data_IF_393747691255
#
_entry.id   IF_393747691255
#
_cell.length_a   1.000
_cell.length_b   1.000
_cell.length_c   1.000
_cell.angle_alpha   90.00
_cell.angle_beta   90.00
_cell.angle_gamma   90.00
#
_symmetry.space_group_name_H-M   'P 1'
#
loop_
_entity.id
_entity.type
_entity.pdbx_description
1 polymer ?
#
# COMPACT_ATOMS: atom_id res chain seq x y z
N UNK A 1 -13.20 -14.26 -32.72
CA UNK A 1 -12.05 -14.96 -33.18
C UNK A 1 -10.78 -13.95 -32.02
N UNK A 2 -9.65 -14.60 -31.23
CA UNK A 2 -9.07 -13.66 -30.84
C UNK A 2 -8.09 -13.45 -31.98
N UNK A 3 -6.97 -11.94 -31.61
CA UNK A 3 -6.28 -11.71 -32.91
C UNK A 3 -5.11 -11.49 -31.62
N UNK A 4 -3.72 -11.82 -31.98
CA UNK A 4 -2.38 -11.35 -31.39
C UNK A 4 -1.53 -10.33 -32.09
N UNK A 5 -1.04 -9.42 -31.16
CA UNK A 5 -0.21 -8.26 -31.87
C UNK A 5 1.43 -8.42 -31.05
N UNK A 6 2.28 -8.47 -31.82
CA UNK A 6 3.48 -8.72 -31.38
C UNK A 6 4.58 -7.50 -31.14
N UNK A 7 5.18 -7.13 -30.40
CA UNK A 7 5.68 -6.21 -29.93
C UNK A 7 7.73 -6.78 -29.97
N UNK A 8 7.91 -6.63 -31.63
CA UNK A 8 9.59 -6.36 -31.72
C UNK A 8 10.56 -6.19 -31.26
N UNK A 9 10.11 -4.88 -30.62
CA UNK A 9 11.00 -3.97 -30.11
C UNK A 9 11.37 -3.89 -28.80
N UNK A 10 10.89 -4.71 -28.10
CA UNK A 10 10.60 -5.47 -26.29
C UNK A 10 12.25 -6.39 -26.42
N UNK A 11 13.28 -6.33 -25.88
CA UNK A 11 14.29 -7.09 -25.83
C UNK A 11 14.00 -8.61 -25.25
N UNK A 12 12.96 -8.87 -24.55
CA UNK A 12 12.46 -10.10 -23.73
C UNK A 12 11.41 -9.93 -23.26
N UNK A 13 10.70 -11.08 -22.62
CA UNK A 13 9.57 -11.12 -22.33
C UNK A 13 9.21 -10.57 -21.01
N UNK A 14 7.97 -10.05 -21.19
CA UNK A 14 7.25 -9.51 -19.70
C UNK A 14 7.47 -10.59 -18.28
N UNK A 15 7.80 -9.71 -17.58
CA UNK A 15 8.12 -10.14 -16.17
C UNK A 15 7.09 -10.09 -15.09
N UNK A 16 6.38 -8.72 -15.55
CA UNK A 16 5.68 -8.33 -14.65
C UNK A 16 4.50 -6.98 -15.09
N UNK A 17 3.44 -7.05 -14.34
CA UNK A 17 2.06 -5.85 -15.30
C UNK A 17 1.20 -5.97 -14.32
N UNK A 18 0.46 -4.63 -14.29
CA UNK A 18 -0.20 -4.32 -13.15
C UNK A 18 -1.25 -3.26 -14.07
N UNK A 19 -2.79 -3.15 -14.15
CA UNK A 19 -3.51 -2.04 -14.88
C UNK A 19 -3.85 -0.74 -13.58
N UNK A 20 -4.24 0.20 -14.22
CA UNK A 20 -4.29 1.08 -13.12
C UNK A 20 -5.74 0.93 -12.79
N UNK A 21 -6.39 1.22 -12.10
CA UNK A 21 -7.27 1.15 -11.60
C UNK A 21 -8.62 1.67 -12.60
N UNK A 22 -8.20 2.79 -13.19
CA UNK A 22 -9.49 3.10 -13.71
C UNK A 22 -9.83 2.38 -15.27
N UNK A 23 -8.36 1.31 -15.33
CA UNK A 23 -8.63 0.67 -16.51
C UNK A 23 -8.18 1.23 -17.80
N UNK A 24 -7.49 2.05 -17.59
CA UNK A 24 -6.98 2.90 -19.14
C UNK A 24 -5.28 3.36 -19.24
N UNK A 25 -4.48 2.13 -18.52
CA UNK A 25 -2.99 2.30 -17.98
C UNK A 25 -2.92 0.50 -17.86
N UNK A 26 -1.75 0.22 -18.63
CA UNK A 26 -0.99 -1.43 -18.04
C UNK A 26 0.28 -0.88 -18.09
N UNK A 27 0.88 -0.54 -17.12
CA UNK A 27 2.09 -1.07 -16.57
C UNK A 27 2.92 -2.23 -16.41
N UNK A 28 4.12 -2.44 -17.01
CA UNK A 28 4.79 -3.66 -17.26
C UNK A 28 6.05 -3.26 -17.15
N UNK A 29 7.00 -4.84 -16.95
CA UNK A 29 8.30 -4.57 -16.80
C UNK A 29 8.77 -6.03 -18.02
N UNK A 30 9.88 -5.54 -18.72
CA UNK A 30 10.61 -6.48 -18.94
C UNK A 30 11.67 -7.35 -18.68
N UNK A 31 11.35 -9.00 -18.31
CA UNK A 31 12.71 -9.56 -17.86
C UNK A 31 14.40 -9.21 -18.56
N UNK A 32 15.06 -8.85 -17.46
CA UNK A 32 16.10 -8.24 -17.46
C UNK A 32 16.22 -6.84 -17.54
N UNK A 33 15.20 -6.14 -18.14
CA UNK A 33 15.37 -4.89 -18.08
C UNK A 33 14.98 -4.07 -16.79
N UNK A 34 15.58 -3.02 -16.18
CA UNK A 34 15.55 -2.35 -14.89
C UNK A 34 14.43 -1.05 -15.01
N UNK A 35 13.33 -1.36 -16.48
CA UNK A 35 12.28 -0.13 -16.82
C UNK A 35 11.15 -0.56 -16.56
N UNK A 36 10.10 0.22 -16.29
CA UNK A 36 8.93 0.20 -15.83
C UNK A 36 8.26 0.99 -17.66
N UNK A 37 7.10 -0.01 -18.27
CA UNK A 37 6.47 0.50 -19.22
C UNK A 37 5.68 0.89 -19.19
N UNK A 38 4.66 1.66 -19.95
CA UNK A 38 3.37 2.44 -19.87
C UNK A 38 2.62 1.67 -21.39
N UNK A 39 1.56 1.03 -21.69
CA UNK A 39 0.38 1.00 -22.29
C UNK A 39 -0.68 2.18 -22.11
N UNK A 40 -1.18 2.81 -22.93
CA UNK A 40 -2.29 3.69 -22.65
C UNK A 40 -3.47 3.14 -23.51
N UNK A 41 -4.29 2.80 -22.97
CA UNK A 41 -6.39 2.67 -23.03
C UNK A 41 -7.21 3.51 -23.48
N UNK A 42 -6.76 4.83 -24.19
CA UNK A 42 -7.74 5.96 -23.96
C UNK A 42 -9.26 4.98 -24.22
N UNK A 43 -10.42 5.78 -23.44
CA UNK A 43 -11.63 5.19 -23.79
C UNK A 43 -12.19 6.33 -25.30
N UNK A 44 -12.44 5.38 -25.72
CA UNK A 44 -13.05 5.90 -27.28
C UNK A 44 -14.74 6.53 -27.25
N UNK A 45 -14.85 7.66 -26.97
CA UNK A 45 -16.08 7.83 -27.19
C UNK A 45 -16.46 8.05 -29.06
N UNK A 46 -17.73 7.48 -28.91
CA UNK A 46 -18.37 7.75 -30.11
C UNK A 46 -18.26 6.44 -30.94
N UNK A 47 -18.39 6.62 -32.55
CA UNK A 47 -18.64 5.30 -33.00
C UNK A 47 -17.41 4.14 -32.80
N UNK A 48 -16.34 4.38 -32.47
CA UNK A 48 -14.80 3.80 -31.88
C UNK A 48 -15.36 2.91 -30.64
N UNK A 49 -16.75 2.90 -30.32
CA UNK A 49 -17.00 2.43 -28.33
C UNK A 49 -17.08 0.78 -29.09
N UNK A 50 -15.95 0.04 -28.63
CA UNK A 50 -16.02 -1.37 -28.59
C UNK A 50 -14.36 -1.68 -29.86
N UNK A 51 -13.79 -0.99 -30.30
CA UNK A 51 -12.57 -1.38 -30.86
C UNK A 51 -11.28 -1.45 -29.47
N UNK A 52 -11.00 -2.58 -29.39
CA UNK A 52 -9.97 -2.14 -28.24
C UNK A 52 -8.69 -1.51 -28.95
N UNK A 53 -8.73 -0.23 -28.48
CA UNK A 53 -7.53 0.77 -28.81
C UNK A 53 -6.57 0.65 -27.65
N UNK A 54 -5.43 -0.06 -27.75
CA UNK A 54 -4.21 0.32 -27.03
C UNK A 54 -3.34 0.83 -28.06
N UNK A 55 -2.04 1.21 -26.72
CA UNK A 55 -1.29 2.27 -27.49
C UNK A 55 -0.69 1.61 -28.52
N UNK A 56 -0.30 2.05 -29.40
CA UNK A 56 0.81 1.27 -30.50
C UNK A 56 2.11 1.22 -30.54
N UNK A 57 2.53 1.43 -28.99
CA UNK A 57 3.72 2.08 -28.24
C UNK A 57 3.96 1.88 -27.28
N UNK A 58 4.93 1.32 -26.34
CA UNK A 58 5.21 1.18 -24.91
C UNK A 58 5.92 2.68 -24.78
N UNK A 59 5.37 3.02 -23.58
CA UNK A 59 6.41 4.63 -23.07
C UNK A 59 7.12 4.05 -21.58
N UNK A 60 8.42 4.29 -21.73
CA UNK A 60 9.39 4.59 -20.24
C UNK A 60 8.45 5.23 -19.66
N UNK A 61 7.94 4.93 -18.05
CA UNK A 61 7.86 5.99 -17.79
C UNK A 61 8.65 5.76 -16.04
N UNK A 62 9.23 4.77 -15.26
CA UNK A 62 10.40 4.85 -14.34
C UNK A 62 11.67 4.17 -14.69
N UNK A 63 12.85 4.31 -14.65
CA UNK A 63 13.91 3.86 -14.35
C UNK A 63 14.21 3.17 -12.69
N UNK A 64 14.66 1.57 -12.70
CA UNK A 64 14.57 1.33 -11.97
C UNK A 64 16.25 0.66 -11.54
N UNK A 65 16.84 1.31 -12.45
CA UNK A 65 18.46 0.92 -12.35
C UNK A 65 19.24 0.56 -11.01
N UNK A 66 20.27 -0.07 -10.57
CA UNK A 66 20.17 0.03 -9.39
C UNK A 66 21.48 1.02 -8.88
N UNK A 67 20.80 2.05 -8.16
CA UNK A 67 21.16 2.82 -7.45
C UNK A 67 21.76 2.37 -6.42
N UNK A 68 22.78 3.51 -5.47
CA UNK A 68 23.73 2.95 -4.74
C UNK A 68 23.40 4.07 -3.50
N UNK A 69 23.24 3.76 -2.19
CA UNK A 69 22.80 5.08 -0.90
C UNK A 69 23.77 4.43 0.15
N UNK A 70 23.99 5.87 0.85
CA UNK A 70 24.66 5.48 1.77
C UNK A 70 24.13 5.62 2.58
N UNK A 71 23.94 4.97 3.66
CA UNK A 71 23.09 4.61 5.36
C UNK A 71 23.77 4.72 5.99
N UNK A 72 23.53 4.96 7.48
CA UNK A 72 24.07 5.17 8.57
C UNK A 72 24.65 3.53 8.93
N UNK A 73 24.56 2.21 8.29
CA UNK A 73 24.53 0.95 8.45
C UNK A 73 25.09 0.48 7.39
N UNK A 74 25.50 1.25 6.51
CA UNK A 74 26.71 1.03 4.84
C UNK A 74 25.63 1.34 4.21
N UNK A 75 26.75 0.61 2.90
CA UNK A 75 26.06 0.56 1.53
C UNK A 75 24.95 0.13 0.90
N UNK A 76 23.76 0.65 0.70
CA UNK A 76 22.58 -0.29 0.26
C UNK A 76 22.47 0.23 -1.18
N UNK A 77 22.09 -1.13 -1.98
CA UNK A 77 21.98 -1.06 -3.51
C UNK A 77 20.04 -1.20 -3.18
N UNK A 78 19.65 -0.39 -4.25
CA UNK A 78 18.53 -0.24 -4.44
C UNK A 78 18.05 -0.19 -6.24
N UNK A 79 17.26 -0.95 -6.64
CA UNK A 79 16.78 -0.66 -8.05
C UNK A 79 17.35 -2.52 -8.65
N UNK A 80 17.21 -2.34 -9.31
CA UNK A 80 17.16 -3.33 -10.40
C UNK A 80 16.16 -3.75 -10.97
N UNK A 81 15.65 -5.31 -11.28
CA UNK A 81 14.57 -5.72 -11.48
C UNK A 81 13.47 -5.85 -10.58
N UNK A 82 12.37 -5.66 -11.23
CA UNK A 82 11.24 -5.61 -10.73
C UNK A 82 10.26 -7.01 -10.71
N UNK A 83 9.77 -7.90 -9.39
CA UNK A 83 9.51 -8.79 -9.20
C UNK A 83 8.12 -8.72 -9.48
N UNK A 84 7.64 -7.91 -8.82
CA UNK A 84 5.37 -7.51 -9.01
C UNK A 84 5.22 -6.13 -8.81
N UNK A 85 4.17 -5.72 -9.00
CA UNK A 85 3.60 -4.54 -9.11
C UNK A 85 2.55 -4.33 -8.40
N UNK A 86 1.85 -3.49 -7.75
CA UNK A 86 0.37 -2.99 -7.10
C UNK A 86 0.27 -1.76 -6.96
N UNK A 87 -0.90 -1.78 -8.11
CA UNK A 87 -1.14 0.00 -7.40
C UNK A 87 -2.65 -0.20 -6.25
N UNK A 88 -3.09 0.87 -5.95
CA UNK A 88 -3.40 1.21 -4.61
C UNK A 88 -4.73 1.36 -5.43
N UNK A 89 -6.39 1.13 -4.64
CA UNK A 89 -7.43 1.09 -5.08
C UNK A 89 -7.73 2.88 -5.67
N UNK A 90 -6.98 3.99 -5.23
CA UNK A 90 -7.25 5.16 -5.20
C UNK A 90 -6.65 5.64 -7.08
N UNK A 91 -5.01 5.07 -7.11
CA UNK A 91 -4.31 4.62 -7.71
C UNK A 91 -3.44 6.13 -7.73
N UNK A 92 -3.21 6.55 -6.71
CA UNK A 92 -2.47 7.62 -5.76
C UNK A 92 -1.06 7.05 -5.65
N UNK A 93 -0.77 5.78 -5.57
CA UNK A 93 0.24 4.91 -4.87
C UNK A 93 0.91 3.67 -5.68
N UNK A 94 1.87 3.56 -6.26
CA UNK A 94 2.01 1.98 -6.83
C UNK A 94 3.43 1.90 -6.25
N UNK A 95 3.37 0.41 -5.41
CA UNK A 95 4.29 -0.49 -4.77
C UNK A 95 4.80 -1.47 -5.77
N UNK A 96 6.25 -1.16 -6.06
CA UNK A 96 7.02 -2.03 -6.66
C UNK A 96 8.04 -3.04 -5.69
N UNK A 97 7.68 -4.32 -5.95
CA UNK A 97 8.76 -5.58 -5.62
C UNK A 97 9.78 -5.62 -6.21
N UNK A 98 10.99 -5.47 -5.85
CA UNK A 98 12.15 -5.68 -6.66
C UNK A 98 12.51 -6.94 -6.30
N UNK A 99 13.55 -7.97 -7.52
CA UNK A 99 14.27 -9.16 -7.32
C UNK A 99 15.41 -8.33 -6.17
N UNK A 100 15.67 -9.14 -5.14
CA UNK A 100 17.17 -9.19 -4.81
C UNK A 100 18.11 -9.25 -6.15
N UNK A 101 19.38 -9.07 -5.43
CA UNK A 101 20.66 -9.57 -6.62
C UNK A 101 21.01 -10.30 -5.15
N UNK A 102 21.21 -11.78 -5.53
CA UNK A 102 22.26 -12.47 -4.44
C UNK A 102 23.51 -12.86 -4.92
N UNK A 103 24.05 -12.27 -6.28
CA UNK A 103 25.37 -11.63 -6.77
C UNK A 103 25.95 -10.56 -6.15
N UNK A 104 25.72 -10.10 -5.69
CA UNK A 104 25.73 -8.33 -4.88
C UNK A 104 25.57 -8.70 -3.67
N UNK A 105 27.05 -7.90 -2.71
CA UNK A 105 26.19 -8.07 -1.60
C UNK A 105 25.74 -6.70 -1.19
N UNK A 106 24.41 -7.30 -0.11
CA UNK A 106 23.43 -6.46 0.07
C UNK A 106 22.28 -6.34 -1.11
N UNK A 107 22.19 -7.12 -1.99
CA UNK A 107 21.78 -7.05 -2.95
C UNK A 107 20.15 -7.76 -2.24
N UNK A 108 19.73 -6.95 -1.44
CA UNK A 108 18.60 -7.88 -0.65
C UNK A 108 16.88 -7.10 -1.84
N UNK A 109 15.83 -7.85 -1.73
CA UNK A 109 14.74 -7.61 -2.02
C UNK A 109 14.26 -6.14 -0.86
N UNK A 110 13.38 -5.41 -2.35
CA UNK A 110 13.00 -4.28 -1.46
C UNK A 110 11.78 -3.75 -1.92
N UNK A 111 10.84 -3.13 -1.42
CA UNK A 111 9.41 -2.35 -2.58
C UNK A 111 10.12 -1.23 -1.95
N UNK A 112 9.97 -0.75 -3.62
CA UNK A 112 10.16 1.06 -3.55
C UNK A 112 8.11 1.28 -3.70
N UNK A 113 8.04 2.79 -3.70
CA UNK A 113 6.98 3.09 -3.49
C UNK A 113 6.89 4.76 -4.56
N UNK A 114 6.01 4.63 -5.11
CA UNK A 114 6.10 5.70 -5.94
C UNK A 114 4.49 6.05 -5.87
N UNK A 115 4.54 7.63 -5.75
CA UNK A 115 3.29 8.35 -6.04
C UNK A 115 2.95 8.29 -7.49
N UNK A 116 1.95 8.21 -7.84
CA UNK A 116 1.09 8.67 -9.10
C UNK A 116 0.74 9.39 -9.35
N UNK A 117 0.95 10.46 -10.79
CA UNK A 117 0.26 11.64 -11.38
C UNK A 117 -0.53 11.34 -12.57
N UNK A 118 -1.91 11.31 -12.42
CA UNK A 118 -2.45 10.79 -13.68
C UNK A 118 -2.52 11.37 -14.70
N UNK A 119 -2.59 13.14 -13.84
CA UNK A 119 -2.87 13.85 -14.78
C UNK A 119 -2.24 15.49 -14.75
N UNK A 120 -1.71 15.97 -15.74
CA UNK A 120 -2.32 15.97 -17.39
C UNK A 120 -1.41 15.27 -18.09
N UNK A 121 -0.65 14.56 -17.50
CA UNK A 121 0.87 13.91 -17.96
C UNK A 121 1.21 12.46 -16.41
N UNK A 122 0.97 11.20 -17.27
CA UNK A 122 1.27 10.05 -16.10
C UNK A 122 2.69 10.31 -15.76
N UNK A 123 2.95 10.62 -14.90
CA UNK A 123 4.53 10.17 -13.75
C UNK A 123 4.41 9.16 -12.99
N UNK A 124 5.28 8.72 -11.98
CA UNK A 124 5.93 8.16 -11.50
C UNK A 124 7.24 8.69 -10.53
N UNK A 125 6.72 9.31 -9.40
CA UNK A 125 7.63 9.86 -8.79
C UNK A 125 7.53 9.37 -7.28
N UNK A 126 9.23 8.61 -7.28
CA UNK A 126 9.72 7.90 -5.86
C UNK A 126 9.25 9.53 -4.80
N UNK A 127 8.74 7.88 -3.81
CA UNK A 127 8.34 8.86 -2.47
C UNK A 127 8.64 7.74 -1.45
N UNK A 128 9.62 6.19 -1.60
CA UNK A 128 9.89 5.79 -0.89
C UNK A 128 10.52 4.62 -0.76
N UNK A 129 11.09 3.71 0.23
CA UNK A 129 11.08 2.09 0.54
C UNK A 129 10.68 1.70 1.64
N UNK A 130 10.33 0.57 1.30
CA UNK A 130 9.85 -0.54 2.56
C UNK A 130 10.95 -1.68 2.59
N UNK A 131 11.36 -1.61 3.71
CA UNK A 131 12.50 -2.94 4.19
C UNK A 131 11.49 -3.60 5.27
N UNK A 132 12.25 -4.63 5.59
CA UNK A 132 11.61 -5.71 6.42
C UNK A 132 12.71 -5.49 7.80
N UNK A 133 12.40 -6.31 9.08
CA UNK A 133 13.30 -6.39 9.78
C UNK A 133 15.00 -7.47 8.97
N UNK A 134 15.88 -7.26 10.23
CA UNK A 134 17.07 -7.90 9.55
C UNK A 134 16.78 -9.52 9.00
N UNK A 135 16.99 -9.75 7.88
CA UNK A 135 16.42 -11.10 7.52
C UNK A 135 15.19 -11.49 6.71
N UNK A 136 14.45 -10.22 7.11
CA UNK A 136 13.03 -10.18 6.77
C UNK A 136 12.74 -9.68 4.96
N UNK A 137 12.53 -10.84 4.21
CA UNK A 137 12.57 -10.15 2.81
C UNK A 137 11.01 -10.20 2.30
N UNK A 138 10.70 -9.26 1.64
CA UNK A 138 9.45 -9.29 1.26
C UNK A 138 8.90 -10.48 0.12
N UNK A 139 8.20 -10.62 0.44
CA UNK A 139 7.83 -12.20 -0.88
C UNK A 139 6.71 -11.61 -1.66
N UNK A 140 5.82 -10.89 -0.52
CA UNK A 140 4.18 -10.88 -1.32
C UNK A 140 4.10 -9.44 -1.25
N UNK A 141 3.37 -8.85 -2.46
CA UNK A 141 2.46 -7.16 -1.74
C UNK A 141 1.59 -7.18 -2.65
N UNK A 142 0.32 -6.64 -1.39
CA UNK A 142 -1.17 -6.43 -2.10
C UNK A 142 -1.62 -5.04 -1.71
N UNK A 143 -2.62 -3.87 -2.36
CA UNK A 143 -3.28 -3.06 -1.30
C UNK A 143 -4.56 -4.24 -0.65
N UNK A 144 -4.78 -3.33 0.48
CA UNK A 144 -6.23 -3.75 0.84
C UNK A 144 -6.87 -2.83 0.04
N UNK A 145 -8.49 -3.21 -0.24
CA UNK A 145 -9.44 -2.59 -0.96
C UNK A 145 -10.27 -1.76 -0.35
N UNK A 146 -10.22 -1.39 0.70
CA UNK A 146 -11.26 -0.31 1.42
C UNK A 146 -10.28 0.01 2.52
N UNK A 147 -9.24 1.26 1.90
CA UNK A 147 -8.37 1.90 3.29
C UNK A 147 -9.05 3.23 3.57
N UNK A 148 -9.42 4.03 4.12
CA UNK A 148 -10.08 5.52 3.69
C UNK A 148 -9.26 6.57 4.34
N UNK A 149 -8.04 6.44 4.83
CA UNK A 149 -7.03 7.17 5.29
C UNK A 149 -5.94 7.21 4.57
N UNK A 150 -5.87 7.07 3.21
CA UNK A 150 -5.25 6.87 2.35
C UNK A 150 -5.01 5.37 1.63
N UNK A 151 -3.65 4.53 1.77
CA UNK A 151 -3.78 3.47 1.01
C UNK A 151 -3.15 2.40 2.20
N UNK A 152 -3.82 1.06 2.11
CA UNK A 152 -2.90 0.03 3.49
C UNK A 152 -1.97 -1.45 2.41
N UNK A 153 -1.13 -1.06 2.82
CA UNK A 153 -0.14 -2.04 1.61
C UNK A 153 -0.05 -3.37 2.95
N UNK A 154 -0.48 -4.21 2.09
CA UNK A 154 -0.21 -5.38 3.29
C UNK A 154 1.15 -5.90 2.14
N UNK A 155 2.48 -6.50 3.33
CA UNK A 155 3.60 -7.56 2.95
C UNK A 155 3.23 -8.59 3.49
N UNK A 156 3.90 -9.41 2.75
CA UNK A 156 4.11 -11.23 3.54
C UNK A 156 5.72 -11.37 2.93
N UNK A 157 5.79 -11.61 4.13
CA UNK A 157 7.62 -11.71 4.53
C UNK A 157 8.10 -13.17 4.37
N UNK A 158 9.04 -13.31 4.17
CA UNK A 158 10.02 -14.79 3.76
C UNK A 158 10.11 -15.28 5.39
N UNK A 159 10.24 -15.12 6.05
CA UNK A 159 9.55 -14.90 7.63
C UNK A 159 8.33 -16.03 8.40
N UNK A 160 7.12 -15.95 6.97
CA UNK A 160 5.62 -16.36 7.36
C UNK A 160 5.17 -15.21 7.76
N UNK A 161 6.06 -14.17 8.41
CA UNK A 161 4.83 -12.97 9.10
C UNK A 161 4.26 -12.42 8.04
N UNK A 162 3.14 -11.73 8.21
CA UNK A 162 2.24 -10.30 7.36
C UNK A 162 2.30 -9.20 8.14
N UNK A 163 2.80 -7.86 7.51
CA UNK A 163 2.71 -6.83 7.85
C UNK A 163 1.41 -5.80 7.06
N UNK A 164 1.23 -5.11 7.66
CA UNK A 164 -0.14 -4.00 7.48
C UNK A 164 0.87 -2.89 7.18
N UNK A 165 1.07 -1.71 6.21
CA UNK A 165 1.98 -0.98 6.48
C UNK A 165 1.19 0.48 5.66
N UNK A 166 0.80 1.30 7.05
CA UNK A 166 -0.48 2.43 5.80
C UNK A 166 0.41 3.74 5.81
N UNK A 167 -0.15 3.70 4.43
CA UNK A 167 0.52 5.00 3.53
C UNK A 167 -0.66 5.94 3.36
N UNK A 168 -0.66 7.00 4.59
CA UNK A 168 -1.29 8.22 4.53
C UNK A 168 -1.40 9.38 3.42
N UNK A 169 -2.54 9.80 3.18
CA UNK A 169 -2.63 10.92 2.01
C UNK A 169 -3.96 11.04 2.07
N UNK A 170 -4.57 12.61 1.52
CA UNK A 170 -5.76 12.94 1.06
C UNK A 170 -5.84 12.57 -0.01
N UNK A 171 -7.14 11.49 -0.12
CA UNK A 171 -7.55 11.00 -1.92
C UNK A 171 -7.54 11.91 -2.60
N UNK A 172 -6.93 12.56 -4.09
CA UNK A 172 -7.64 13.35 -5.08
C UNK A 172 -8.77 13.08 -5.36
N UNK A 173 -9.40 11.69 -5.40
CA UNK A 173 -10.87 11.08 -5.52
C UNK A 173 -11.77 11.29 -5.14
N UNK A 174 -11.53 11.35 -3.81
CA UNK A 174 -12.34 11.85 -2.60
C UNK A 174 -11.83 12.56 -1.68
N UNK A 175 -11.64 13.84 -1.66
CA UNK A 175 -11.02 14.96 -0.84
C UNK A 175 -12.30 15.07 0.18
N UNK A 176 -12.34 14.62 1.43
CA UNK A 176 -12.90 14.40 2.65
C UNK A 176 -12.43 15.85 3.16
N UNK A 177 -13.50 17.10 2.86
CA UNK A 177 -13.03 18.22 3.55
C UNK A 177 -13.43 18.01 5.38
N UNK A 178 -12.55 18.35 6.12
CA UNK A 178 -12.91 18.01 7.48
C UNK A 178 -14.96 18.81 7.77
N UNK A 179 -15.40 18.17 8.77
CA UNK A 179 -17.26 18.20 8.75
C UNK A 179 -16.64 20.09 9.16
N UNK A 180 -17.09 20.60 8.86
CA UNK A 180 -17.39 21.91 8.78
C UNK A 180 -17.39 22.49 10.34
N UNK A 181 -16.54 22.61 11.26
CA UNK A 181 -16.96 23.11 12.58
C UNK A 181 -17.96 24.32 12.45
N UNK A 182 -19.03 24.60 11.98
CA UNK A 182 -19.79 25.96 12.30
C UNK A 182 -21.20 25.93 10.59
N UNK A 183 -21.99 25.18 11.57
CA UNK A 183 -23.35 26.04 11.30
C UNK A 183 -24.21 25.23 11.59
N UNK A 184 -25.12 25.44 12.93
CA UNK A 184 -25.91 25.16 13.52
C UNK A 184 -27.40 24.91 12.32
N UNK A 185 -28.03 23.71 12.36
CA UNK A 185 -28.65 23.25 11.35
C UNK A 185 -29.79 23.09 12.36
N UNK A 186 -31.04 23.72 12.08
CA UNK A 186 -32.54 23.55 13.04
C UNK A 186 -32.63 21.83 13.15
N UNK A 187 -33.17 21.35 14.35
CA UNK A 187 -34.05 20.11 13.91
C UNK A 187 -35.37 19.90 13.23
N UNK A 188 -35.44 18.92 12.33
CA UNK A 188 -36.99 18.91 11.81
C UNK A 188 -37.86 18.19 12.40
N UNK A 189 -38.97 19.17 12.73
CA UNK A 189 -39.98 18.50 13.28
C UNK A 189 -40.75 16.80 12.96
N UNK A 190 -40.50 16.36 14.04
CA UNK A 190 -42.18 15.52 14.30
C UNK A 190 -42.17 14.56 12.80
N UNK A 191 -42.40 13.05 13.25
CA UNK A 191 -42.95 11.82 12.47
C UNK A 191 -42.07 10.73 12.56
N UNK A 192 -43.31 10.43 13.97
CA UNK A 192 -42.84 8.68 14.13
C UNK A 192 -42.64 7.68 13.46
N UNK A 193 -41.60 6.54 13.63
CA UNK A 193 -42.19 4.94 12.95
C UNK A 193 -40.86 4.49 13.51
N UNK A 194 -41.14 4.00 14.66
CA UNK A 194 -40.62 2.68 14.75
C UNK A 194 -40.56 1.01 14.32
N UNK A 195 -39.39 0.70 13.79
CA UNK A 195 -39.03 -0.66 13.53
C UNK A 195 -37.83 -0.71 13.47
N UNK A 196 -37.22 -1.97 14.62
CA UNK A 196 -36.37 -2.30 14.75
C UNK A 196 -35.13 -3.35 13.64
N UNK A 197 -34.40 -3.18 13.79
CA UNK A 197 -33.38 -3.99 12.97
C UNK A 197 -32.04 -3.87 13.90
N UNK A 198 -31.88 -4.72 14.58
CA UNK A 198 -30.71 -4.86 15.77
C UNK A 198 -29.91 -5.88 14.62
N UNK A 199 -28.57 -5.78 14.47
CA UNK A 199 -27.54 -6.40 14.08
C UNK A 199 -27.10 -7.63 15.16
N UNK A 200 -27.39 -8.75 15.00
CA UNK A 200 -26.68 -9.68 16.04
C UNK A 200 -25.12 -10.22 15.96
N UNK A 201 -24.86 -9.26 17.14
CA UNK A 201 -24.20 -10.18 18.09
C UNK A 201 -23.64 -8.49 19.29
N UNK A 202 -24.01 -9.33 20.43
CA UNK A 202 -23.75 -8.70 21.91
C UNK A 202 -21.94 -9.42 21.96
N UNK A 203 -21.22 -8.98 22.43
CA UNK A 203 -19.96 -9.18 23.52
C UNK A 203 -20.44 -8.69 24.40
N UNK A 204 -21.02 -8.88 25.76
CA UNK A 204 -20.17 -8.08 26.81
C UNK A 204 -18.60 -8.51 27.44
N UNK A 205 -18.35 -7.26 28.42
CA UNK A 205 -18.00 -7.39 29.50
C UNK A 205 -16.23 -7.64 29.35
N UNK A 206 -15.35 -6.82 30.13
CA UNK A 206 -14.18 -6.85 29.73
C UNK A 206 -13.50 -7.83 30.24
N UNK A 207 -12.78 -8.38 30.32
CA UNK A 207 -11.48 -9.61 31.11
C UNK A 207 -10.36 -8.82 30.52
N UNK A 208 -9.80 -8.89 31.79
CA UNK A 208 -8.21 -8.80 31.92
C UNK A 208 -7.41 -9.81 31.24
N UNK A 209 -6.39 -9.04 30.81
CA UNK A 209 -4.97 -9.78 29.74
C UNK A 209 -4.33 -10.35 30.87
N UNK A 210 -3.72 -12.04 30.40
CA UNK A 210 -2.93 -13.05 31.30
C UNK A 210 -1.49 -12.11 31.88
N UNK A 211 -1.48 -10.91 31.93
CA UNK A 211 -0.01 -10.60 32.09
C UNK A 211 0.06 -9.33 33.54
N UNK A 212 -0.93 -9.17 33.60
CA UNK A 212 -1.08 -7.93 35.27
C UNK A 212 -0.52 -8.14 35.85
N UNK A 213 0.38 -7.68 36.36
CA UNK A 213 1.43 -7.86 37.15
C UNK A 213 1.08 -8.11 38.75
N UNK A 214 0.78 -9.79 39.66
CA UNK A 214 0.52 -9.15 40.94
C UNK A 214 0.91 -8.39 41.96
N UNK A 215 0.09 -7.87 42.63
CA UNK A 215 0.18 -7.01 43.85
C UNK A 215 1.31 -8.02 44.80
N UNK A 216 2.32 -6.69 44.99
CA UNK A 216 3.32 -7.72 46.19
C UNK A 216 2.36 -7.19 47.57
N UNK A 217 2.98 -7.97 48.61
CA UNK A 217 2.41 -8.35 50.04
C UNK A 217 2.82 -6.67 50.75
N UNK A 218 1.58 -6.66 51.88
CA UNK A 218 1.67 -5.34 52.19
C UNK A 218 2.24 -5.07 53.40
N UNK A 219 2.95 -3.61 53.96
CA UNK A 219 4.06 -3.48 54.43
C UNK A 219 3.11 -3.98 56.17
N UNK A 220 4.37 -4.18 56.87
CA UNK A 220 4.46 -4.30 58.23
C UNK A 220 4.44 -3.32 59.01
N UNK A 221 2.78 -3.34 59.61
CA UNK A 221 2.77 -1.83 60.78
C UNK A 221 3.68 -2.04 61.93
N UNK A 222 4.49 -1.00 62.60
CA UNK A 222 5.32 -0.61 63.03
C UNK A 222 4.38 -0.75 64.52
N UNK A 223 4.77 -1.38 66.02
CA UNK A 223 4.27 -0.95 67.17
C UNK A 223 5.26 -0.07 67.93
N UNK A 224 3.82 0.87 68.19
CA UNK A 224 4.83 1.90 69.28
C UNK A 224 4.70 1.48 70.70
N UNK A 225 5.84 2.05 71.62
CA UNK A 225 5.30 2.21 73.29
C UNK A 225 4.91 2.72 73.63
N UNK A 226 3.61 2.56 74.79
CA UNK A 226 3.14 3.12 75.78
C UNK A 226 3.86 2.78 77.33
N UNK A 227 5.20 3.38 77.52
CA UNK A 227 5.62 3.54 79.23
C UNK A 227 4.58 3.35 79.93
N UNK A 228 4.37 2.88 81.26
CA UNK A 228 3.62 3.14 82.17
C UNK A 228 3.88 4.44 82.76
N UNK A 229 2.77 5.30 83.56
CA UNK A 229 2.90 5.69 84.75
C UNK A 229 1.21 6.45 85.07
#
# INVERSE_FOLDING_TARGET
MWTCERWPTLSGRCQTGCWSPDGNRLLFTVLGEPLIYSLSFPEQCGEGKGRVGGAKSATIVADLSETTIQTPDGEERLGGEAHSMVWDPSGERLAVLMKGNPRVQDGKPVILLFCTRNSPVFELLPCGIIQGEPGAQPQLITFHPSFNKGALLSVGWSTGRIAHIPLYFVNAQFPRFSPVLGRAQEPPAGGGGCIHDLPLFTETSPTSAPWDPLPGPPPVLPHSPHSHL
#
